data_IF_808349046751
#
_entry.id   IF_808349046751
#
_cell.length_a   1.000
_cell.length_b   1.000
_cell.length_c   1.000
_cell.angle_alpha   90.00
_cell.angle_beta   90.00
_cell.angle_gamma   90.00
#
_symmetry.space_group_name_H-M   'P 1'
#
loop_
_entity.id
_entity.type
_entity.pdbx_description
1 polymer ?
#
# COMPACT_ATOMS: atom_id res chain seq x y z
N UNK A 1 -16.23 -35.16 8.72
CA UNK A 1 -16.96 -34.36 7.79
C UNK A 1 -16.66 -33.83 6.39
N UNK A 2 -17.52 -34.17 5.54
CA UNK A 2 -17.25 -34.49 4.14
C UNK A 2 -16.71 -32.74 4.02
N UNK A 3 -16.09 -32.58 3.25
CA UNK A 3 -15.63 -31.09 2.74
C UNK A 3 -16.65 -30.55 1.78
N UNK A 4 -17.15 -29.51 1.97
CA UNK A 4 -18.65 -29.00 1.13
C UNK A 4 -18.18 -29.05 -0.06
N UNK A 5 -18.62 -29.71 -0.68
CA UNK A 5 -18.42 -29.76 -2.37
C UNK A 5 -18.77 -28.83 -3.07
N UNK A 6 -17.72 -27.98 -4.02
CA UNK A 6 -18.11 -26.83 -4.96
C UNK A 6 -18.31 -27.47 -5.98
N UNK A 7 -19.33 -26.47 -6.38
CA UNK A 7 -20.00 -26.93 -7.47
C UNK A 7 -19.56 -26.98 -8.63
N UNK A 8 -19.86 -27.56 -10.20
CA UNK A 8 -18.46 -27.34 -11.62
C UNK A 8 -18.21 -26.16 -11.66
N UNK A 9 -19.27 -25.51 -11.82
CA UNK A 9 -19.13 -23.30 -12.03
C UNK A 9 -18.40 -22.79 -11.41
N UNK A 10 -18.56 -22.96 -10.27
CA UNK A 10 -17.45 -21.50 -9.29
C UNK A 10 -16.27 -22.48 -9.49
N UNK A 11 -15.76 -23.83 -9.49
CA UNK A 11 -14.89 -24.56 -10.04
C UNK A 11 -13.96 -23.74 -10.87
N UNK A 12 -15.06 -23.94 -12.15
CA UNK A 12 -14.59 -23.05 -13.60
C UNK A 12 -14.06 -21.72 -13.87
N UNK A 13 -15.25 -20.91 -12.69
CA UNK A 13 -14.93 -19.73 -12.57
C UNK A 13 -13.03 -19.19 -11.69
N UNK A 14 -13.20 -19.81 -10.61
CA UNK A 14 -11.63 -20.01 -10.07
C UNK A 14 -10.75 -20.12 -10.90
N UNK A 15 -11.33 -21.58 -11.48
CA UNK A 15 -9.48 -21.32 -12.34
C UNK A 15 -9.24 -20.88 -13.65
N UNK A 16 -10.37 -20.03 -14.28
CA UNK A 16 -10.18 -18.81 -14.88
C UNK A 16 -9.52 -17.58 -14.34
N UNK A 17 -10.09 -17.67 -13.03
CA UNK A 17 -9.88 -16.42 -12.86
C UNK A 17 -8.29 -16.45 -12.19
N UNK A 18 -7.52 -17.38 -11.47
CA UNK A 18 -6.48 -17.88 -11.43
C UNK A 18 -5.46 -17.36 -12.55
N UNK A 19 -5.59 -18.10 -13.94
CA UNK A 19 -5.00 -18.41 -15.03
C UNK A 19 -5.43 -16.49 -15.61
N UNK A 20 -6.31 -15.97 -15.34
CA UNK A 20 -6.02 -14.37 -16.01
C UNK A 20 -5.37 -13.82 -15.15
N UNK A 21 -4.91 -14.41 -14.00
CA UNK A 21 -4.10 -13.39 -12.70
C UNK A 21 -2.61 -14.33 -13.04
N UNK A 22 -2.38 -14.89 -13.86
CA UNK A 22 -0.99 -16.15 -13.64
C UNK A 22 -0.88 -16.12 -12.71
N UNK A 23 -1.65 -16.87 -11.60
CA UNK A 23 -1.63 -17.61 -10.66
C UNK A 23 -1.01 -18.91 -10.96
N UNK A 24 -0.51 -19.98 -10.12
CA UNK A 24 -0.76 -21.23 -10.21
C UNK A 24 -2.16 -21.75 -9.76
N UNK A 25 -2.60 -23.13 -11.11
CA UNK A 25 -3.73 -23.67 -10.19
C UNK A 25 -2.97 -24.78 -9.32
N UNK A 26 -1.58 -25.57 -9.10
CA UNK A 26 -0.87 -26.29 -8.31
C UNK A 26 -0.64 -25.78 -6.95
N UNK A 27 -0.96 -25.05 -6.46
CA UNK A 27 -0.68 -24.35 -5.49
C UNK A 27 -1.68 -24.36 -3.93
N UNK A 28 -0.78 -24.11 -2.96
CA UNK A 28 -1.41 -24.26 -2.09
C UNK A 28 -1.99 -22.78 -1.89
N UNK A 29 -1.80 -21.70 -2.44
CA UNK A 29 -2.84 -20.54 -2.62
C UNK A 29 -4.60 -21.15 -3.28
N UNK A 30 -4.34 -21.93 -4.30
CA UNK A 30 -5.68 -22.40 -5.28
C UNK A 30 -6.12 -23.05 -4.58
N UNK A 31 -5.69 -24.11 -3.64
CA UNK A 31 -6.10 -24.85 -2.89
C UNK A 31 -7.13 -23.79 -1.55
N UNK A 32 -6.51 -22.68 -1.13
CA UNK A 32 -6.95 -21.92 0.18
C UNK A 32 -7.90 -21.29 -0.09
N UNK A 33 -7.65 -20.73 -1.18
CA UNK A 33 -8.97 -20.38 -2.29
C UNK A 33 -10.21 -21.05 -2.40
N UNK A 34 -9.93 -22.22 -3.34
CA UNK A 34 -11.13 -22.85 -3.17
C UNK A 34 -11.83 -23.67 -1.80
N UNK A 35 -11.03 -23.74 -0.72
CA UNK A 35 -11.18 -24.31 0.68
C UNK A 35 -12.09 -23.36 0.84
N UNK A 36 -11.82 -21.34 1.06
CA UNK A 36 -12.33 -20.38 1.26
C UNK A 36 -14.37 -20.66 0.69
N UNK A 37 -13.93 -20.27 -0.59
CA UNK A 37 -15.22 -20.39 -1.50
C UNK A 37 -16.59 -21.88 -0.95
N UNK A 38 -15.40 -22.89 -0.47
CA UNK A 38 -16.37 -23.68 0.10
C UNK A 38 -17.13 -23.38 1.40
N UNK A 39 -16.93 -22.81 1.99
CA UNK A 39 -17.38 -22.28 3.01
C UNK A 39 -18.85 -20.91 2.95
N UNK A 40 -18.93 -20.71 1.80
CA UNK A 40 -19.47 -19.69 1.19
C UNK A 40 -20.83 -20.06 0.75
N UNK A 41 -21.68 -19.47 0.83
CA UNK A 41 -23.26 -19.49 0.17
C UNK A 41 -22.53 -18.90 -1.37
N UNK A 42 -23.77 -18.85 -2.55
CA UNK A 42 -23.98 -18.39 -3.65
C UNK A 42 -23.35 -17.38 -4.21
N UNK A 43 -24.00 -16.09 -3.32
CA UNK A 43 -23.68 -15.17 -3.27
C UNK A 43 -22.76 -14.04 -2.91
N UNK A 44 -22.00 -15.22 -2.02
CA UNK A 44 -20.67 -14.81 -1.43
C UNK A 44 -19.41 -15.31 -2.19
N UNK A 45 -20.17 -16.24 -2.73
CA UNK A 45 -18.68 -16.75 -3.85
C UNK A 45 -18.35 -15.69 -4.86
N UNK A 46 -20.09 -14.99 -5.38
CA UNK A 46 -20.01 -14.27 -6.67
C UNK A 46 -19.32 -12.87 -5.76
N UNK A 47 -19.30 -12.42 -4.57
CA UNK A 47 -18.63 -11.30 -3.88
C UNK A 47 -17.15 -11.60 -3.96
N UNK A 48 -16.64 -12.94 -3.59
CA UNK A 48 -15.38 -13.12 -3.38
C UNK A 48 -14.89 -12.95 -4.80
N UNK A 49 -14.96 -13.95 -5.91
CA UNK A 49 -14.49 -14.02 -7.08
C UNK A 49 -14.11 -12.46 -8.15
N UNK A 50 -15.29 -11.73 -7.60
CA UNK A 50 -15.37 -10.13 -8.07
C UNK A 50 -14.60 -10.04 -7.71
N UNK A 51 -14.19 -9.58 -6.31
CA UNK A 51 -13.27 -8.38 -5.37
C UNK A 51 -12.06 -9.43 -5.66
N UNK A 52 -11.47 -10.09 -5.64
CA UNK A 52 -10.73 -11.53 -6.19
C UNK A 52 -9.99 -11.23 -8.24
N UNK A 53 -10.84 -10.78 -8.48
CA UNK A 53 -10.95 -10.10 -10.31
C UNK A 53 -10.17 -8.71 -9.49
N UNK A 54 -10.53 -7.67 -8.98
CA UNK A 54 -9.96 -6.62 -8.65
C UNK A 54 -8.76 -6.39 -8.17
N UNK A 55 -8.42 -7.59 -7.47
CA UNK A 55 -7.30 -7.67 -6.30
C UNK A 55 -5.69 -7.71 -7.63
N UNK A 56 -4.96 -7.02 -6.40
CA UNK A 56 -3.77 -7.00 -7.36
C UNK A 56 -2.56 -7.50 -6.52
N UNK A 57 -1.44 -8.25 -6.60
CA UNK A 57 -0.19 -8.59 -6.35
C UNK A 57 0.88 -8.41 -6.74
N UNK A 58 1.70 -7.62 -6.31
CA UNK A 58 2.90 -6.77 -7.05
C UNK A 58 3.74 -7.38 -6.10
N UNK A 59 4.58 -8.35 -6.80
CA UNK A 59 5.79 -8.59 -6.62
C UNK A 59 6.94 -7.95 -6.60
N UNK A 60 8.16 -8.67 -5.20
CA UNK A 60 9.17 -8.05 -5.23
C UNK A 60 10.08 -7.02 -6.37
N UNK A 61 10.00 -7.91 -7.37
CA UNK A 61 10.67 -7.91 -8.91
C UNK A 61 10.36 -7.02 -9.54
N UNK A 62 8.87 -6.33 -9.12
CA UNK A 62 8.34 -5.49 -9.89
C UNK A 62 8.03 -4.19 -8.83
N UNK A 63 8.90 -3.80 -7.91
CA UNK A 63 8.70 -2.80 -6.88
C UNK A 63 8.96 -1.36 -7.52
N UNK A 64 10.78 -1.83 -7.99
CA UNK A 64 11.14 -0.58 -8.66
C UNK A 64 10.46 -0.15 -9.98
N UNK A 65 9.79 -0.70 -11.11
CA UNK A 65 8.90 -0.61 -11.43
C UNK A 65 7.77 0.53 -11.81
N UNK A 66 6.81 -0.33 -10.59
CA UNK A 66 5.67 0.08 -9.83
C UNK A 66 6.18 1.63 -9.68
N UNK A 67 7.23 1.79 -8.30
CA UNK A 67 7.38 3.31 -8.20
C UNK A 67 7.59 4.10 -9.41
N UNK A 68 8.79 3.63 -10.53
CA UNK A 68 8.78 4.50 -11.63
C UNK A 68 7.70 5.13 -12.55
N UNK A 69 7.22 3.75 -12.52
CA UNK A 69 5.89 4.20 -13.45
C UNK A 69 4.68 5.79 -12.60
N UNK A 70 4.92 5.66 -10.91
CA UNK A 70 4.38 6.48 -10.49
C UNK A 70 4.79 7.71 -10.19
N UNK A 71 6.51 7.68 -10.72
CA UNK A 71 6.86 9.13 -10.56
C UNK A 71 6.58 9.94 -12.23
N UNK A 72 6.38 8.26 -13.28
CA UNK A 72 6.60 9.26 -14.33
C UNK A 72 4.44 10.16 -14.47
N UNK A 73 4.02 9.47 -13.44
CA UNK A 73 2.92 10.61 -13.32
C UNK A 73 2.87 11.74 -12.41
N UNK A 74 3.89 12.15 -11.82
CA UNK A 74 4.20 13.42 -11.38
C UNK A 74 4.35 14.43 -12.69
N UNK A 75 3.59 15.42 -12.64
CA UNK A 75 3.75 16.44 -13.30
C UNK A 75 4.85 17.20 -13.83
N UNK A 76 5.42 17.36 -15.25
CA UNK A 76 6.66 17.52 -15.67
C UNK A 76 7.03 18.43 -15.60
N UNK A 77 6.00 19.53 -15.24
CA UNK A 77 6.63 21.05 -14.79
C UNK A 77 7.00 21.14 -13.30
N UNK A 78 6.47 20.20 -12.44
CA UNK A 78 7.22 20.03 -10.93
C UNK A 78 8.62 19.53 -10.95
N UNK A 79 8.89 18.61 -11.83
CA UNK A 79 9.79 17.54 -12.40
C UNK A 79 11.24 18.42 -12.55
N UNK A 80 10.54 19.40 -13.96
CA UNK A 80 11.05 20.58 -14.59
C UNK A 80 11.77 21.68 -13.97
N UNK A 81 10.63 22.16 -13.05
CA UNK A 81 11.07 23.11 -12.53
C UNK A 81 12.39 23.02 -11.00
N UNK A 82 12.18 22.28 -10.57
CA UNK A 82 12.78 21.68 -9.57
C UNK A 82 14.40 21.51 -9.75
N UNK A 83 15.58 21.97 -9.07
CA UNK A 83 16.62 22.32 -9.52
C UNK A 83 17.09 20.93 -9.22
N UNK A 84 16.70 20.46 -7.73
CA UNK A 84 17.27 19.31 -7.17
C UNK A 84 16.36 18.27 -6.78
N UNK A 85 16.04 17.20 -6.90
CA UNK A 85 14.63 16.46 -6.49
C UNK A 85 15.53 15.78 -5.33
N UNK A 86 15.33 15.64 -4.28
CA UNK A 86 15.34 14.74 -2.62
C UNK A 86 14.21 13.41 -2.87
N UNK A 87 15.05 12.65 -2.46
CA UNK A 87 14.38 10.97 -2.51
C UNK A 87 14.89 10.64 -0.97
N UNK A 88 13.86 10.41 -0.13
CA UNK A 88 13.69 10.12 1.29
C UNK A 88 12.67 8.73 1.54
N UNK A 89 12.83 7.82 2.59
CA UNK A 89 12.02 6.96 2.81
C UNK A 89 10.79 7.76 3.52
N UNK A 90 9.53 7.57 3.49
CA UNK A 90 8.38 7.72 4.08
C UNK A 90 8.21 7.46 5.38
N UNK A 91 8.72 7.88 6.36
CA UNK A 91 8.89 7.59 7.75
C UNK A 91 9.08 8.60 9.07
N UNK A 92 9.35 7.80 10.06
CA UNK A 92 9.30 8.83 11.69
C UNK A 92 11.05 8.69 11.84
N UNK A 93 12.07 8.22 11.61
CA UNK A 93 13.13 7.43 12.26
C UNK A 93 13.94 8.95 11.99
N UNK A 94 13.18 10.01 12.38
CA UNK A 94 13.99 11.11 12.78
C UNK A 94 13.61 11.65 13.93
N UNK A 95 14.45 12.74 15.07
CA UNK A 95 14.20 13.90 15.90
C UNK A 95 14.90 15.11 15.65
N UNK A 96 14.21 16.26 15.92
CA UNK A 96 15.07 17.67 16.00
C UNK A 96 15.46 17.78 17.77
N UNK A 97 16.26 17.98 17.76
CA UNK A 97 16.98 18.43 19.24
C UNK A 97 16.84 19.66 19.51
N UNK A 98 16.76 20.41 20.85
CA UNK A 98 16.51 21.72 21.10
C UNK A 98 17.57 22.14 20.17
N UNK A 99 18.29 21.97 20.07
CA UNK A 99 19.76 23.16 19.42
C UNK A 99 19.30 22.89 17.56
N UNK A 100 18.08 22.43 17.22
CA UNK A 100 17.66 22.00 16.06
C UNK A 100 17.94 21.45 15.17
N UNK A 101 18.90 20.38 16.07
CA UNK A 101 20.07 19.42 14.90
C UNK A 101 18.76 18.36 14.72
N UNK A 102 18.53 17.60 13.74
CA UNK A 102 17.67 16.76 12.93
C UNK A 102 18.58 15.61 12.97
N UNK A 103 18.37 14.42 13.87
CA UNK A 103 18.59 12.98 14.15
C UNK A 103 18.50 12.26 13.71
N UNK A 104 18.90 10.75 12.85
CA UNK A 104 17.71 9.59 12.81
C UNK A 104 18.13 9.12 13.91
N UNK A 105 16.51 8.33 14.12
CA UNK A 105 16.48 7.63 15.50
C UNK A 105 16.34 5.87 14.68
N UNK A 106 17.25 4.80 15.70
CA UNK A 106 17.76 3.83 14.92
C UNK A 106 16.09 2.67 15.48
N UNK A 107 15.35 2.68 14.44
CA UNK A 107 14.42 1.38 13.93
C UNK A 107 14.14 0.69 13.04
N UNK A 108 13.74 -0.37 13.50
CA UNK A 108 13.33 -1.50 12.70
C UNK A 108 12.64 -0.68 11.23
N UNK A 109 13.26 -1.41 10.11
CA UNK A 109 13.37 -0.97 8.77
C UNK A 109 11.69 -1.33 8.57
N UNK A 110 10.86 -0.24 8.18
CA UNK A 110 9.40 -0.59 8.10
C UNK A 110 9.25 -0.35 6.35
N UNK A 111 8.45 -0.17 5.42
CA UNK A 111 7.84 -0.25 3.91
C UNK A 111 8.97 0.62 3.50
N UNK A 112 8.86 1.93 3.52
CA UNK A 112 9.60 3.26 3.20
C UNK A 112 11.25 2.90 2.78
N UNK A 113 11.80 2.53 4.43
CA UNK A 113 13.24 1.93 4.35
C UNK A 113 13.44 1.02 3.42
N UNK A 114 12.47 0.09 3.47
CA UNK A 114 12.96 -1.04 2.10
C UNK A 114 12.92 -0.38 1.31
N UNK A 115 12.16 0.05 0.38
CA UNK A 115 12.09 0.78 -1.07
C UNK A 115 12.95 1.49 -1.30
N UNK A 116 13.25 2.26 0.18
CA UNK A 116 14.53 3.09 0.15
C UNK A 116 15.79 2.28 -0.60
N UNK A 117 15.92 1.19 0.62
CA UNK A 117 16.88 0.39 0.04
C UNK A 117 16.93 -0.39 -1.12
N UNK A 118 16.14 -0.52 -1.70
CA UNK A 118 16.02 -1.06 -3.10
C UNK A 118 16.28 0.22 -4.32
N UNK A 119 15.67 0.98 -3.99
CA UNK A 119 16.51 2.31 -5.06
C UNK A 119 17.99 2.58 -4.91
N UNK A 120 18.34 2.22 -3.66
CA UNK A 120 19.91 2.84 -3.45
C UNK A 120 20.66 1.65 -3.85
N UNK A 121 20.17 0.41 -4.14
CA UNK A 121 21.21 -0.30 -5.03
C UNK A 121 21.61 -0.56 -6.35
N UNK A 122 22.42 -0.70 -6.68
CA UNK A 122 23.44 0.25 -8.15
C UNK A 122 22.81 -0.72 -9.18
N UNK A 123 22.04 -1.40 -8.86
CA UNK A 123 21.09 -2.57 -10.18
C UNK A 123 19.96 -1.41 -10.54
N UNK A 124 19.53 -0.26 -10.08
CA UNK A 124 18.24 0.69 -10.09
C UNK A 124 19.21 1.73 -11.03
N UNK A 125 19.31 1.90 -12.23
CA UNK A 125 19.56 2.66 -13.15
C UNK A 125 18.74 3.07 -13.61
N UNK A 126 17.08 2.53 -13.89
CA UNK A 126 16.50 3.45 -14.35
C UNK A 126 15.60 5.06 -13.79
N UNK A 127 15.82 5.07 -12.48
CA UNK A 127 15.28 6.18 -11.60
C UNK A 127 16.60 6.99 -11.71
N UNK A 128 17.95 6.72 -11.89
CA UNK A 128 19.00 7.69 -11.98
C UNK A 128 19.46 8.21 -12.91
N UNK A 129 18.44 8.33 -14.21
CA UNK A 129 18.35 8.73 -15.73
C UNK A 129 18.57 10.58 -15.41
N UNK A 130 17.03 10.99 -14.22
CA UNK A 130 17.19 11.81 -14.28
C UNK A 130 18.32 12.54 -13.42
N UNK A 131 19.41 13.43 -13.40
CA UNK A 131 20.71 14.03 -13.06
C UNK A 131 20.34 14.75 -11.63
N UNK A 132 18.60 14.92 -11.78
CA UNK A 132 18.40 16.01 -10.58
C UNK A 132 18.10 15.20 -9.60
N UNK A 133 18.31 13.95 -9.61
CA UNK A 133 17.93 12.96 -8.76
C UNK A 133 18.77 12.72 -7.51
N UNK A 134 18.31 13.25 -6.19
CA UNK A 134 19.54 12.60 -5.21
C UNK A 134 19.15 11.92 -4.45
N UNK A 135 19.88 10.34 -4.10
CA UNK A 135 19.20 9.53 -2.85
C UNK A 135 19.39 10.45 -1.20
N UNK A 136 18.89 10.94 -0.32
CA UNK A 136 19.53 11.63 0.46
C UNK A 136 19.31 10.07 1.72
N UNK A 137 20.41 10.02 2.31
CA UNK A 137 20.30 9.30 3.43
C UNK A 137 20.55 9.52 5.24
N UNK A 138 20.41 11.44 4.93
CA UNK A 138 20.54 11.93 6.15
C UNK A 138 20.03 13.32 5.95
N UNK A 139 18.94 13.82 6.61
CA UNK A 139 17.69 14.41 6.81
C UNK A 139 18.30 16.04 6.56
N UNK A 140 19.60 16.36 7.98
CA UNK A 140 20.55 16.92 7.99
C UNK A 140 20.80 17.70 6.65
N UNK A 141 21.72 16.74 6.26
CA UNK A 141 22.72 16.52 4.46
C UNK A 141 21.36 17.29 3.57
N UNK A 142 20.35 16.88 3.53
CA UNK A 142 19.41 16.86 2.56
C UNK A 142 19.27 18.57 3.00
N UNK A 143 18.74 18.83 4.09
CA UNK A 143 18.14 20.27 4.44
C UNK A 143 18.88 21.17 4.02
N UNK A 144 20.62 20.80 4.91
CA UNK A 144 21.86 22.33 4.50
C UNK A 144 22.22 22.26 2.88
N UNK A 145 21.13 21.63 2.03
CA UNK A 145 21.89 21.86 0.59
C UNK A 145 20.51 22.00 -0.41
N UNK A 146 19.49 22.15 0.47
CA UNK A 146 18.31 22.00 -0.24
C UNK A 146 17.55 23.83 -0.17
N UNK A 147 17.32 23.78 -1.97
CA UNK A 147 16.60 25.38 -1.61
C UNK A 147 15.13 25.24 -1.67
N UNK A 148 15.20 26.49 -0.54
CA UNK A 148 13.60 26.16 -0.26
C UNK A 148 12.33 26.45 -1.39
N UNK A 149 12.60 27.31 -2.16
CA UNK A 149 12.19 27.73 -3.13
C UNK A 149 11.81 27.05 -4.75
N UNK A 150 12.64 25.74 -4.96
CA UNK A 150 12.71 25.33 -6.04
C UNK A 150 12.98 23.70 -6.10
N UNK A 151 13.70 23.23 -4.72
CA UNK A 151 13.82 21.55 -4.74
C UNK A 151 12.82 21.57 -4.23
N UNK A 152 12.72 19.67 -4.46
CA UNK A 152 11.37 18.62 -4.33
C UNK A 152 12.13 17.51 -2.89
N UNK A 153 11.06 17.58 -2.13
CA UNK A 153 11.37 16.41 -1.54
C UNK A 153 10.08 15.17 -1.95
N UNK A 154 10.74 14.22 -2.36
CA UNK A 154 10.01 12.76 -2.50
C UNK A 154 10.25 12.00 -1.78
N UNK A 155 9.04 11.77 -0.65
CA UNK A 155 8.88 10.70 -0.12
C UNK A 155 8.07 9.06 -0.49
N UNK A 156 8.85 8.22 -0.32
CA UNK A 156 7.99 7.15 -0.58
C UNK A 156 8.05 5.85 0.35
N UNK A 157 7.41 5.27 -0.33
CA UNK A 157 6.30 3.84 0.50
C UNK A 157 5.92 3.22 -0.77
N UNK A 158 5.43 1.87 -0.26
CA UNK A 158 5.27 1.30 -0.71
C UNK A 158 3.69 0.75 -0.74
N UNK A 159 2.83 1.46 -0.24
CA UNK A 159 1.31 1.68 -0.05
C UNK A 159 0.96 2.31 0.71
N UNK A 160 -0.18 3.46 0.65
CA UNK A 160 -1.23 4.28 1.40
C UNK A 160 -2.41 3.83 1.39
N UNK A 161 -2.89 3.11 2.12
CA UNK A 161 -4.19 2.87 2.89
C UNK A 161 -5.05 4.32 3.05
N UNK A 162 -5.43 4.74 4.71
CA UNK A 162 -5.85 5.60 4.74
C UNK A 162 -5.35 6.78 4.35
N UNK A 163 -3.95 6.83 4.31
CA UNK A 163 -2.99 8.20 4.37
C UNK A 163 -2.52 8.01 5.61
N UNK A 164 -3.14 8.33 6.83
CA UNK A 164 -2.86 9.15 7.64
C UNK A 164 -1.85 8.54 8.55
N UNK A 165 -0.83 7.87 8.18
CA UNK A 165 0.41 7.47 8.63
C UNK A 165 1.24 8.58 7.83
N UNK A 166 1.41 8.54 6.15
CA UNK A 166 1.80 9.78 5.41
C UNK A 166 1.26 10.85 5.65
N UNK A 167 0.33 11.49 6.39
CA UNK A 167 -0.26 12.31 6.87
C UNK A 167 0.37 13.50 7.87
N UNK A 168 0.67 12.15 8.78
CA UNK A 168 1.26 12.21 10.32
C UNK A 168 3.02 13.22 9.87
N UNK A 169 3.28 11.81 9.33
CA UNK A 169 5.26 11.87 8.63
C UNK A 169 4.95 13.02 8.02
N UNK A 170 3.98 13.57 7.07
CA UNK A 170 4.42 15.43 6.49
C UNK A 170 3.92 16.40 7.61
N UNK A 171 3.15 16.37 8.66
CA UNK A 171 2.80 17.13 9.11
C UNK A 171 4.46 17.39 10.22
N UNK A 172 5.16 16.45 10.92
CA UNK A 172 5.91 16.35 11.35
C UNK A 172 7.51 17.15 10.70
N UNK A 173 6.91 16.67 8.89
CA UNK A 173 8.01 17.61 8.54
C UNK A 173 7.87 19.33 8.18
N UNK A 174 6.77 19.07 7.89
CA UNK A 174 6.71 20.52 8.02
C UNK A 174 6.22 21.59 9.56
N UNK A 175 6.33 20.91 10.40
CA UNK A 175 6.53 21.25 11.55
C UNK A 175 8.16 21.41 12.25
N UNK A 176 9.20 20.95 11.34
CA UNK A 176 10.61 21.14 11.68
C UNK A 176 11.42 22.64 11.52
N UNK A 177 12.03 22.76 12.90
CA UNK A 177 12.52 24.35 12.74
C UNK A 177 13.59 24.31 11.88
N UNK A 178 13.53 24.74 10.59
CA UNK A 178 14.90 25.33 9.43
C UNK A 178 15.39 26.21 9.00
N UNK A 179 15.40 27.07 10.42
CA UNK A 179 15.95 27.91 10.19
C UNK A 179 17.63 28.20 9.11
N UNK A 180 17.26 29.64 8.70
CA UNK A 180 16.76 29.87 7.88
C UNK A 180 15.58 29.83 6.81
N UNK A 181 15.44 28.24 6.94
CA UNK A 181 14.79 28.01 5.77
C UNK A 181 13.58 27.54 6.43
N UNK A 182 12.08 27.06 5.38
CA UNK A 182 11.00 26.35 5.84
C UNK A 182 10.81 25.31 4.57
N UNK A 183 10.29 24.02 5.10
CA UNK A 183 9.50 23.30 4.42
C UNK A 183 8.19 23.70 3.77
N UNK A 184 8.07 24.22 2.43
CA UNK A 184 6.37 24.12 2.12
C UNK A 184 5.68 23.08 1.77
N UNK A 185 4.60 22.50 1.82
CA UNK A 185 3.86 21.41 1.54
C UNK A 185 3.88 21.13 -0.31
N UNK A 186 3.72 22.58 -1.24
CA UNK A 186 4.46 22.43 -2.35
C UNK A 186 5.66 21.60 -2.69
N UNK A 187 6.66 21.60 -1.75
CA UNK A 187 8.22 21.50 -1.87
C UNK A 187 8.22 19.45 -1.75
N UNK A 188 6.85 19.18 -1.34
CA UNK A 188 6.59 18.10 -0.72
C UNK A 188 5.55 16.85 -1.58
N UNK A 189 6.34 15.87 -2.16
CA UNK A 189 5.39 14.69 -3.03
C UNK A 189 5.20 13.23 -2.15
N UNK A 190 4.30 12.81 -2.25
CA UNK A 190 4.37 11.15 -1.10
C UNK A 190 4.61 10.50 -3.18
N UNK A 191 5.08 9.68 -2.93
CA UNK A 191 5.26 8.42 -4.07
C UNK A 191 5.08 7.21 -3.66
N UNK A 192 4.25 6.46 -3.97
CA UNK A 192 3.97 4.80 -3.77
C UNK A 192 3.40 4.30 -4.61
N UNK A 193 3.94 3.00 -4.76
CA UNK A 193 3.55 2.14 -6.08
C UNK A 193 2.10 1.74 -5.91
N UNK A 194 1.51 1.77 -4.93
CA UNK A 194 -0.25 1.76 -4.66
C UNK A 194 -0.99 2.87 -3.86
N UNK A 195 -2.26 3.08 -4.05
CA UNK A 195 -2.82 4.04 -2.72
C UNK A 195 -4.22 3.53 -2.76
N UNK A 196 -4.80 4.21 -2.06
CA UNK A 196 -6.43 4.45 -1.85
C UNK A 196 -6.78 6.05 -2.28
N UNK A 197 -7.44 6.11 -2.81
CA UNK A 197 -8.06 7.48 -3.04
C UNK A 197 -8.27 8.27 -2.04
N UNK A 198 -8.89 7.87 -0.58
CA UNK A 198 -8.51 8.34 0.76
C UNK A 198 -7.24 8.65 1.14
N UNK A 199 -6.43 8.14 1.06
CA UNK A 199 -4.49 8.59 1.46
C UNK A 199 -4.44 9.92 0.17
N UNK A 200 -5.11 9.80 -1.12
CA UNK A 200 -5.19 10.82 -1.80
C UNK A 200 -5.54 12.24 -1.49
N UNK A 201 -6.79 12.03 -0.71
CA UNK A 201 -7.63 12.97 -0.40
C UNK A 201 -7.45 13.68 0.66
N UNK A 202 -6.37 12.95 1.32
CA UNK A 202 -5.90 13.08 3.03
C UNK A 202 -4.82 13.88 2.94
N UNK A 203 -3.45 13.49 2.14
CA UNK A 203 -2.37 14.22 1.81
C UNK A 203 -3.40 15.92 0.85
N UNK A 204 -3.92 15.70 0.12
CA UNK A 204 -4.81 16.79 -0.63
C UNK A 204 -4.78 17.92 0.37
N UNK A 205 -5.65 17.22 1.61
CA UNK A 205 -6.14 18.47 2.59
C UNK A 205 -5.21 19.25 3.38
N UNK A 206 -3.84 18.94 3.76
CA UNK A 206 -2.60 19.51 4.06
C UNK A 206 -1.90 20.12 2.42
N UNK A 207 -2.35 20.07 1.40
CA UNK A 207 -1.77 20.80 0.28
C UNK A 207 -0.37 19.75 -0.57
N UNK A 208 -0.02 18.90 0.04
CA UNK A 208 0.76 17.96 -0.22
C UNK A 208 0.00 16.64 -1.56
N UNK A 209 1.14 16.82 -2.70
CA UNK A 209 0.40 15.83 -3.73
C UNK A 209 0.68 14.70 -3.65
N UNK A 210 -0.38 13.17 -3.71
CA UNK A 210 0.24 12.07 -3.83
C UNK A 210 0.40 11.23 -5.05
N UNK A 211 0.85 10.44 -5.24
CA UNK A 211 1.22 10.36 -6.84
C UNK A 211 1.13 8.75 -6.62
N UNK A 212 0.50 7.88 -7.50
CA UNK A 212 0.86 6.49 -7.14
C UNK A 212 0.83 5.77 -8.61
N UNK A 213 1.14 4.56 -8.57
CA UNK A 213 0.80 3.93 -10.28
C UNK A 213 -0.44 2.98 -10.23
N UNK A 214 -1.22 2.92 -8.98
CA UNK A 214 -2.43 2.39 -9.04
C UNK A 214 -3.14 3.07 -7.49
N UNK A 215 -4.15 3.57 -8.19
CA UNK A 215 -5.13 4.49 -7.53
C UNK A 215 -6.35 3.78 -7.41
N UNK A 216 -6.71 3.22 -6.00
CA UNK A 216 -8.49 2.65 -5.99
C UNK A 216 -9.01 2.96 -5.14
N UNK A 217 -10.24 2.91 -5.03
CA UNK A 217 -11.32 2.86 -3.95
C UNK A 217 -11.42 1.97 -3.16
N UNK A 218 -12.58 2.09 -1.95
CA UNK A 218 -13.23 1.40 -1.56
C UNK A 218 -13.42 -0.26 -2.29
N UNK A 219 -12.95 -1.48 -1.96
CA UNK A 219 -13.14 -2.36 -2.76
C UNK A 219 -14.44 -2.84 -2.66
N UNK A 220 -15.69 -2.09 -1.65
CA UNK A 220 -16.87 -2.80 -1.78
C UNK A 220 -17.87 -1.64 -2.08
N UNK A 221 -17.05 -0.72 -0.67
CA UNK A 221 -17.99 0.80 -0.83
C UNK A 221 -18.06 1.48 -1.63
N UNK A 222 -17.39 1.56 -2.51
CA UNK A 222 -16.78 2.24 -3.80
C UNK A 222 -17.16 1.76 -4.98
N UNK A 223 -17.29 0.35 -5.35
CA UNK A 223 -17.86 -0.44 -6.41
C UNK A 223 -19.10 -0.68 -6.41
N UNK A 224 -19.86 -0.79 -5.36
CA UNK A 224 -21.45 -1.60 -5.53
C UNK A 224 -22.44 -0.75 -5.14
N UNK A 225 -23.70 -0.33 -6.08
CA UNK A 225 -24.71 0.30 -5.52
C UNK A 225 -25.35 -0.07 -4.30
N UNK A 226 -25.21 -1.14 -3.98
CA UNK A 226 -25.97 -1.71 -2.87
C UNK A 226 -24.37 -1.79 -1.87
N UNK A 227 -23.77 -1.40 -2.06
CA UNK A 227 -22.49 -1.65 -1.08
C UNK A 227 -23.01 -1.88 0.82
N UNK A 228 -24.00 -1.59 1.56
CA UNK A 228 -24.31 -2.21 2.60
C UNK A 228 -24.20 -3.40 2.63
N UNK A 229 -25.33 -4.38 1.68
CA UNK A 229 -25.42 -5.61 1.88
C UNK A 229 -24.46 -5.93 1.43
N UNK A 230 -23.52 -5.86 0.61
CA UNK A 230 -22.51 -6.33 0.72
C UNK A 230 -21.26 -6.21 1.39
N UNK A 231 -21.13 -4.86 2.18
CA UNK A 231 -20.49 -5.02 3.35
C UNK A 231 -20.96 -6.33 4.73
N UNK A 232 -22.09 -6.21 4.68
CA UNK A 232 -23.07 -7.11 5.54
C UNK A 232 -22.44 -8.65 5.20
N UNK A 233 -22.41 -9.37 4.04
CA UNK A 233 -21.98 -10.38 3.50
C UNK A 233 -20.66 -10.72 3.75
N UNK A 234 -19.49 -9.84 3.26
CA UNK A 234 -18.04 -10.00 3.78
C UNK A 234 -18.25 -9.79 5.50
N UNK A 235 -18.55 -8.88 6.29
CA UNK A 235 -18.90 -9.85 7.34
C UNK A 235 -19.15 -10.88 8.27
N UNK A 236 -20.20 -11.22 7.39
CA UNK A 236 -20.90 -13.12 7.84
C UNK A 236 -19.68 -13.88 6.81
N UNK A 237 -18.93 -13.33 5.83
CA UNK A 237 -18.13 -14.40 5.20
C UNK A 237 -16.59 -14.42 6.28
N UNK A 238 -16.53 -13.15 6.85
CA UNK A 238 -15.35 -13.31 7.96
C UNK A 238 -15.46 -14.13 8.48
N UNK A 239 -16.92 -14.65 9.23
CA UNK A 239 -17.59 -15.52 10.63
C UNK A 239 -17.30 -16.89 9.92
N UNK A 240 -17.60 -16.86 8.91
CA UNK A 240 -18.01 -18.00 8.24
C UNK A 240 -16.40 -18.94 8.10
N UNK A 241 -15.84 -17.98 7.58
CA UNK A 241 -13.88 -18.55 7.79
C UNK A 241 -13.42 -19.08 9.31
N UNK A 242 -14.14 -18.41 10.29
CA UNK A 242 -13.86 -18.69 11.46
C UNK A 242 -12.42 -17.28 12.32
N UNK A 243 -12.74 -16.15 11.47
CA UNK A 243 -12.36 -14.95 12.29
C UNK A 243 -12.82 -14.94 13.85
N UNK A 244 -11.82 -14.91 14.54
CA UNK A 244 -12.21 -14.77 16.14
C UNK A 244 -12.61 -13.18 16.16
N UNK A 245 -13.32 -13.13 17.17
CA UNK A 245 -14.22 -11.59 17.56
C UNK A 245 -13.22 -10.47 17.50
N UNK A 246 -11.99 -10.38 17.68
CA UNK A 246 -10.83 -9.58 18.36
C UNK A 246 -10.01 -9.26 17.01
N UNK A 247 -9.85 -10.24 16.32
CA UNK A 247 -9.55 -10.03 14.83
C UNK A 247 -10.62 -9.18 14.25
N UNK A 248 -11.61 -9.47 14.12
CA UNK A 248 -12.59 -8.71 13.08
C UNK A 248 -12.70 -7.49 13.48
N UNK A 249 -12.90 -7.28 15.06
CA UNK A 249 -13.26 -5.77 15.53
C UNK A 249 -11.95 -4.91 15.23
N UNK A 250 -10.98 -5.42 14.56
CA UNK A 250 -9.49 -4.61 14.53
C UNK A 250 -9.42 -5.04 12.51
N UNK A 251 -9.50 -5.62 12.57
CA UNK A 251 -9.33 -5.55 10.81
C UNK A 251 -10.47 -6.00 9.63
N UNK A 252 -12.11 -6.41 10.07
CA UNK A 252 -13.06 -6.62 9.47
C UNK A 252 -13.21 -5.43 8.01
N UNK A 253 -13.08 -5.62 7.27
CA UNK A 253 -12.78 -4.71 6.00
C UNK A 253 -11.79 -4.39 5.82
N UNK A 254 -10.89 -5.00 6.16
CA UNK A 254 -9.46 -4.09 6.53
C UNK A 254 -9.25 -3.16 7.52
N UNK A 255 -8.20 -2.55 7.96
CA UNK A 255 -7.89 -2.39 8.86
C UNK A 255 -8.35 -0.51 8.52
N UNK A 256 -8.86 0.04 9.70
CA UNK A 256 -10.06 1.12 9.44
C UNK A 256 -10.86 1.16 8.20
N UNK A 257 -11.02 -0.15 8.16
CA UNK A 257 -12.27 -0.49 7.29
C UNK A 257 -11.82 0.05 5.94
N UNK A 258 -10.81 -0.17 5.60
CA UNK A 258 -10.17 0.42 3.87
C UNK A 258 -10.10 -0.18 3.01
N UNK A 259 -10.78 -1.31 2.84
CA UNK A 259 -11.37 -2.35 1.47
C UNK A 259 -10.17 -2.33 0.61
N UNK A 260 -8.61 -2.36 0.97
CA UNK A 260 -8.11 -2.30 0.09
C UNK A 260 -8.01 -3.84 -0.61
N UNK A 261 -7.84 -4.19 -2.01
CA UNK A 261 -7.25 -5.15 -2.95
C UNK A 261 -6.04 -5.47 -3.60
N UNK A 262 -4.89 -4.98 -2.69
CA UNK A 262 -3.03 -5.71 -2.70
C UNK A 262 -3.19 -6.37 -2.04
N UNK A 263 -1.96 -7.12 -2.55
CA UNK A 263 -0.80 -7.72 -1.49
C UNK A 263 0.35 -7.10 -2.42
N UNK A 264 1.71 -7.20 -1.67
CA UNK A 264 2.49 -6.99 -2.17
C UNK A 264 3.48 -8.21 -1.36
N UNK A 265 5.04 -8.33 -0.95
CA UNK A 265 5.84 -9.40 -0.92
C UNK A 265 5.03 -9.72 0.96
N UNK A 266 4.25 -9.04 0.79
CA UNK A 266 2.86 -8.99 2.22
C UNK A 266 1.23 -8.11 2.12
N UNK A 267 0.62 -8.91 2.52
CA UNK A 267 -0.45 -8.03 2.27
C UNK A 267 -0.80 -7.12 2.90
N UNK A 268 -0.86 -5.91 3.12
CA UNK A 268 -1.60 -4.74 3.76
C UNK A 268 -2.37 -5.26 4.76
N UNK A 269 -2.58 -4.76 6.07
CA UNK A 269 -3.54 -4.47 7.05
C UNK A 269 -4.58 -4.10 6.87
N UNK A 270 -4.54 -2.92 5.88
CA UNK A 270 -5.51 -2.55 5.13
C UNK A 270 -6.64 -3.44 4.01
N UNK A 271 -6.02 -4.67 3.57
CA UNK A 271 -6.43 -5.33 2.66
C UNK A 271 -7.24 -6.50 3.98
N UNK A 272 -8.45 -6.69 2.71
CA UNK A 272 -9.88 -7.78 3.44
C UNK A 272 -8.94 -8.47 4.18
N UNK A 273 -9.13 -9.22 5.31
CA UNK A 273 -8.68 -10.02 5.81
C UNK A 273 -8.92 -11.53 5.44
N UNK A 274 -10.01 -12.08 5.10
CA UNK A 274 -10.56 -13.38 3.96
C UNK A 274 -9.08 -13.56 3.43
N UNK A 275 -8.39 -12.90 2.55
CA UNK A 275 -7.36 -13.14 1.73
C UNK A 275 -6.38 -13.31 2.39
N UNK A 276 -5.76 -13.20 4.03
CA UNK A 276 -4.25 -13.35 4.90
C UNK A 276 -4.93 -13.68 6.03
N UNK A 277 -5.70 -13.35 6.81
CA UNK A 277 -5.95 -13.83 8.01
C UNK A 277 -6.14 -15.72 8.26
N UNK A 278 -4.71 -16.29 9.32
CA UNK A 278 -4.74 -17.01 9.43
C UNK A 278 -6.37 -17.76 10.83
N UNK A 279 -6.55 -18.73 10.39
CA UNK A 279 -8.36 -18.93 11.52
C UNK A 279 -8.27 -20.27 11.98
N UNK A 280 -9.21 -20.78 12.29
CA UNK A 280 -9.28 -21.99 12.84
C UNK A 280 -10.01 -22.78 11.76
N UNK A 281 -10.53 -22.44 10.82
CA UNK A 281 -10.91 -22.74 9.64
C UNK A 281 -10.31 -22.89 8.73
N UNK A 282 -9.03 -21.72 8.46
CA UNK A 282 -8.31 -21.73 6.80
C UNK A 282 -7.08 -21.63 7.96
N UNK A 283 -6.32 -22.51 8.05
CA UNK A 283 -4.83 -22.67 8.54
C UNK A 283 -3.69 -21.97 7.33
N UNK A 284 -4.20 -21.89 6.51
CA UNK A 284 -3.13 -21.57 5.18
C UNK A 284 -3.83 -20.64 4.62
N UNK A 285 -3.72 -19.06 4.71
CA UNK A 285 -4.37 -18.07 4.23
C UNK A 285 -3.75 -18.01 2.28
N UNK A 286 -4.66 -17.74 1.96
CA UNK A 286 -4.50 -17.31 0.49
C UNK A 286 -3.21 -16.68 -0.02
N UNK A 287 -3.32 -15.44 0.78
CA UNK A 287 -1.98 -14.39 0.94
C UNK A 287 -1.19 -14.80 2.31
N UNK A 288 -0.15 -15.68 2.62
CA UNK A 288 0.33 -15.60 3.95
C UNK A 288 0.87 -14.46 4.28
N UNK A 289 0.62 -13.96 5.30
CA UNK A 289 0.90 -12.76 5.84
C UNK A 289 2.36 -13.60 6.94
N UNK A 290 3.51 -13.49 6.70
CA UNK A 290 4.32 -13.70 7.65
C UNK A 290 4.93 -13.03 8.55
N UNK A 291 4.61 -13.22 10.02
CA UNK A 291 5.00 -12.61 11.03
C UNK A 291 6.50 -12.62 11.23
#
# INVERSE_FOLDING_TARGET
MSKPQIDIKTTLEARKLFKAKNWSLESSRFESFMHCLSLLNDDEKQLLLSLTEKFKEIGISSHIRELHNAYDKIPKHKVNGAEKIFIYPLTRFFEQKSNKEIKKIDAKPKSGERMYSLLSSDKVHAFRKNKKIILGEDLSEIFKNFNWEIDLLILIDDFAGTGDTAHDICKQFLDLDLTPGRLKPENIIVLTMAAQQKAVNNLKSINISLYANHISGKGISSSYPDFQRKISMMQEMEKKIGMRRRARNRYSLGFKKSEALYSFQRPPNNTFPIYWAKTEKIQTPIFPRFD
#
